data_IF_619610427000
#
_entry.id   IF_619610427000
#
_cell.length_a   1.000
_cell.length_b   1.000
_cell.length_c   1.000
_cell.angle_alpha   90.00
_cell.angle_beta   90.00
_cell.angle_gamma   90.00
#
_symmetry.space_group_name_H-M   'P 1'
#
loop_
_entity.id
_entity.type
_entity.pdbx_description
1 polymer ?
#
# COMPACT_ATOMS: atom_id res chain seq x y z
N UNK A 1 -6.74 10.12 -11.88
CA UNK A 1 -5.36 11.12 -12.52
C UNK A 1 -4.28 11.15 -11.14
N UNK A 2 -3.33 10.90 -11.37
CA UNK A 2 -2.31 10.83 -10.21
C UNK A 2 -2.11 9.76 -9.37
N UNK A 3 -1.91 8.53 -9.17
CA UNK A 3 -1.62 7.31 -8.57
C UNK A 3 -0.26 7.02 -9.25
N UNK A 4 0.25 7.64 -7.89
CA UNK A 4 1.95 7.84 -7.80
C UNK A 4 1.93 6.58 -6.77
N UNK A 5 2.34 5.52 -7.63
CA UNK A 5 2.72 4.00 -6.96
C UNK A 5 1.24 3.56 -6.62
N UNK A 6 1.50 2.23 -7.82
CA UNK A 6 0.29 1.24 -7.93
C UNK A 6 1.00 -0.08 -7.72
N UNK A 7 1.30 -0.41 -6.41
CA UNK A 7 1.64 -2.08 -6.30
C UNK A 7 0.44 -3.19 -7.03
N UNK A 8 1.11 -3.86 -7.81
CA UNK A 8 -0.06 -5.03 -8.20
C UNK A 8 0.26 -6.39 -7.49
N UNK A 9 -0.05 -6.48 -6.96
CA UNK A 9 0.06 -8.00 -6.35
C UNK A 9 -0.20 -8.99 -6.90
N UNK A 10 0.24 -10.25 -7.56
CA UNK A 10 -0.41 -11.23 -7.98
C UNK A 10 -0.47 -12.64 -6.49
N UNK A 11 -1.98 -12.20 -6.05
CA UNK A 11 -1.93 -13.38 -5.32
C UNK A 11 -2.44 -14.71 -6.25
N UNK A 12 -1.43 -15.75 -5.88
CA UNK A 12 -1.48 -17.20 -6.60
C UNK A 12 -3.51 -17.21 -7.02
N UNK A 13 -3.21 -17.45 -8.14
CA UNK A 13 -4.22 -17.75 -8.87
C UNK A 13 -5.25 -19.43 -8.20
N UNK A 14 -6.44 -19.24 -7.15
CA UNK A 14 -7.20 -20.27 -7.28
C UNK A 14 -7.86 -20.21 -8.60
N UNK A 15 -6.96 -21.31 -9.60
CA UNK A 15 -7.35 -21.78 -10.47
C UNK A 15 -9.12 -22.21 -10.26
N UNK A 16 -10.13 -21.53 -10.85
CA UNK A 16 -11.48 -21.77 -11.56
C UNK A 16 -11.78 -20.79 -12.75
N UNK A 17 -11.97 -21.70 -13.61
CA UNK A 17 -11.92 -21.27 -14.96
C UNK A 17 -12.61 -20.15 -15.65
N UNK A 18 -12.63 -19.57 -16.69
CA UNK A 18 -13.50 -19.56 -17.91
C UNK A 18 -12.73 -19.06 -19.12
N UNK A 19 -12.13 -19.90 -19.80
CA UNK A 19 -11.77 -19.72 -21.18
C UNK A 19 -12.72 -20.60 -22.16
N UNK A 20 -13.04 -20.19 -22.89
CA UNK A 20 -14.24 -21.00 -23.43
C UNK A 20 -13.64 -21.06 -25.22
N UNK A 21 -13.39 -22.79 -25.04
CA UNK A 21 -12.64 -23.23 -26.71
C UNK A 21 -13.16 -24.12 -26.91
N UNK A 22 -13.81 -24.97 -28.01
CA UNK A 22 -14.47 -26.05 -28.57
C UNK A 22 -13.64 -27.31 -28.41
N UNK A 23 -14.78 -28.11 -28.31
CA UNK A 23 -13.76 -29.47 -27.58
C UNK A 23 -13.19 -30.16 -28.37
N UNK A 24 -12.08 -31.43 -28.10
CA UNK A 24 -11.52 -32.29 -28.69
C UNK A 24 -12.04 -33.47 -27.68
N UNK A 25 -12.68 -34.86 -28.38
CA UNK A 25 -12.77 -35.65 -27.89
C UNK A 25 -11.83 -36.66 -27.49
N UNK A 26 -11.46 -36.88 -26.56
CA UNK A 26 -11.40 -38.71 -26.03
C UNK A 26 -11.43 -39.27 -24.87
N UNK A 27 -11.88 -40.47 -24.62
CA UNK A 27 -12.34 -41.17 -23.74
C UNK A 27 -11.13 -41.58 -23.11
N UNK A 28 -11.45 -41.42 -21.38
CA UNK A 28 -11.01 -42.52 -20.17
C UNK A 28 -11.57 -42.02 -19.25
N UNK A 29 -12.39 -43.54 -18.71
CA UNK A 29 -13.09 -44.02 -17.89
C UNK A 29 -12.63 -43.82 -16.35
N UNK A 30 -12.72 -43.34 -15.12
CA UNK A 30 -12.93 -44.10 -14.37
C UNK A 30 -13.51 -43.11 -13.45
N UNK A 31 -14.21 -43.29 -12.72
CA UNK A 31 -15.36 -42.74 -11.61
C UNK A 31 -14.94 -43.37 -10.16
N UNK A 32 -14.28 -41.77 -9.85
CA UNK A 32 -14.23 -41.49 -8.14
C UNK A 32 -15.01 -40.44 -7.42
N UNK A 33 -16.17 -41.09 -7.16
CA UNK A 33 -17.40 -40.60 -6.39
C UNK A 33 -16.93 -40.21 -5.00
N UNK A 34 -17.10 -38.36 -5.24
CA UNK A 34 -15.84 -37.27 -4.14
C UNK A 34 -17.47 -36.83 -3.55
N UNK A 35 -18.63 -37.56 -3.30
CA UNK A 35 -19.59 -36.83 -3.32
C UNK A 35 -19.97 -36.46 -1.48
N UNK A 36 -19.18 -36.53 -0.62
CA UNK A 36 -18.88 -37.02 0.95
C UNK A 36 -17.88 -36.63 1.31
N UNK A 37 -17.22 -35.25 1.83
CA UNK A 37 -16.12 -34.42 2.32
C UNK A 37 -16.00 -32.99 2.21
N UNK A 38 -17.20 -32.39 2.37
CA UNK A 38 -16.53 -30.95 2.06
C UNK A 38 -16.17 -30.39 3.47
N UNK A 39 -14.73 -30.18 2.99
CA UNK A 39 -14.17 -29.54 4.92
C UNK A 39 -14.86 -28.02 5.08
N UNK A 40 -15.21 -28.10 6.46
CA UNK A 40 -15.83 -27.18 6.77
C UNK A 40 -14.32 -26.06 6.94
N UNK A 41 -15.13 -24.83 5.65
CA UNK A 41 -13.73 -23.82 5.37
C UNK A 41 -14.31 -23.19 6.39
N UNK A 42 -13.61 -22.57 7.81
CA UNK A 42 -13.54 -21.51 8.87
C UNK A 42 -14.07 -19.99 8.15
N UNK A 43 -15.57 -19.76 8.17
CA UNK A 43 -15.92 -18.40 7.24
C UNK A 43 -15.04 -17.17 7.99
N UNK A 44 -14.16 -16.72 7.37
CA UNK A 44 -13.39 -15.56 8.04
C UNK A 44 -14.26 -14.33 7.57
N UNK A 45 -15.17 -13.69 7.98
CA UNK A 45 -15.34 -12.28 8.63
C UNK A 45 -14.19 -11.57 8.79
N UNK A 46 -13.75 -10.97 7.50
CA UNK A 46 -12.59 -9.63 7.56
C UNK A 46 -13.28 -8.39 8.32
N UNK A 47 -13.70 -8.21 9.63
CA UNK A 47 -14.21 -6.92 10.61
C UNK A 47 -13.15 -5.82 9.69
N UNK A 48 -13.34 -5.22 9.12
CA UNK A 48 -12.59 -3.56 9.01
C UNK A 48 -13.21 -2.42 9.33
N UNK A 49 -12.22 -2.47 11.24
CA UNK A 49 -12.51 -1.07 11.45
C UNK A 49 -11.88 0.32 11.23
N UNK A 50 -13.02 0.93 10.69
CA UNK A 50 -12.68 2.46 10.35
C UNK A 50 -12.77 3.76 11.07
N UNK A 51 -11.97 3.79 11.69
CA UNK A 51 -11.88 4.67 12.71
C UNK A 51 -12.90 6.31 12.02
N UNK A 52 -13.13 6.36 13.01
CA UNK A 52 -13.80 8.18 12.63
C UNK A 52 -12.82 9.01 12.91
N UNK A 53 -12.99 9.58 12.05
CA UNK A 53 -11.34 10.96 12.50
C UNK A 53 -12.43 12.32 12.43
N UNK A 54 -11.76 13.18 13.35
CA UNK A 54 -12.50 14.47 13.50
C UNK A 54 -12.20 14.83 12.11
N UNK A 55 -12.68 15.93 11.86
CA UNK A 55 -12.93 16.77 10.47
C UNK A 55 -11.60 17.22 10.08
N UNK A 56 -10.91 18.00 11.25
CA UNK A 56 -9.71 18.17 11.41
C UNK A 56 -8.25 17.61 11.52
N UNK A 57 -8.62 16.08 11.00
CA UNK A 57 -7.31 15.12 11.18
C UNK A 57 -7.81 14.41 9.94
N UNK A 58 -9.06 14.61 8.84
CA UNK A 58 -9.41 13.67 7.53
C UNK A 58 -8.09 13.84 6.85
N UNK A 59 -6.88 15.02 6.82
CA UNK A 59 -5.74 14.74 5.84
C UNK A 59 -4.96 13.50 6.34
N UNK A 60 -4.77 13.09 7.40
CA UNK A 60 -3.93 11.81 8.09
C UNK A 60 -4.48 10.70 7.01
N UNK A 61 -5.66 10.06 6.61
CA UNK A 61 -7.14 9.01 6.30
C UNK A 61 -6.11 9.14 4.57
N UNK A 62 -5.64 10.33 3.78
CA UNK A 62 -4.97 10.25 2.45
C UNK A 62 -3.51 9.86 2.88
N UNK A 63 -2.75 10.10 3.56
CA UNK A 63 -1.36 10.27 3.67
C UNK A 63 -1.20 8.28 4.33
N UNK A 64 -1.93 7.83 4.79
CA UNK A 64 -1.83 6.58 5.70
C UNK A 64 -1.70 5.17 4.91
N UNK A 65 -2.49 5.44 3.38
CA UNK A 65 -2.48 4.76 2.71
C UNK A 65 -2.11 4.80 1.27
N UNK A 66 -0.80 5.70 1.33
CA UNK A 66 0.00 5.98 0.19
C UNK A 66 1.67 5.73 0.87
N UNK A 67 2.40 4.97 0.80
CA UNK A 67 3.30 4.81 1.41
C UNK A 67 5.01 5.78 1.06
N UNK A 68 4.75 7.01 0.22
CA UNK A 68 4.99 7.86 0.59
C UNK A 68 5.28 8.54 2.01
N UNK A 69 5.07 7.96 2.79
CA UNK A 69 5.60 8.43 4.24
C UNK A 69 6.40 7.87 4.86
N UNK A 70 6.88 6.46 3.93
CA UNK A 70 7.71 5.62 4.39
C UNK A 70 9.43 5.83 3.93
N UNK A 71 9.46 7.16 3.38
CA UNK A 71 10.66 7.65 3.02
C UNK A 71 10.74 8.80 3.17
N UNK A 72 9.50 9.71 4.23
CA UNK A 72 9.48 11.63 4.14
C UNK A 72 9.64 10.97 5.83
N UNK A 73 10.77 11.55 6.33
CA UNK A 73 11.04 11.67 7.60
C UNK A 73 10.03 12.82 8.49
N UNK A 74 9.57 14.12 7.59
CA UNK A 74 8.56 14.76 8.03
C UNK A 74 7.10 14.22 8.30
N UNK A 75 6.93 13.06 7.34
CA UNK A 75 5.57 12.13 7.83
C UNK A 75 5.19 11.45 8.73
N UNK A 76 6.62 10.77 9.12
CA UNK A 76 7.00 9.75 9.99
C UNK A 76 6.75 10.45 11.37
N UNK A 77 7.71 11.55 11.57
CA UNK A 77 7.57 12.50 12.98
C UNK A 77 6.20 12.73 13.18
N UNK A 78 5.28 13.37 11.88
CA UNK A 78 4.13 13.11 12.75
C UNK A 78 3.12 12.21 13.01
N UNK A 79 3.63 10.88 12.75
CA UNK A 79 2.37 9.65 12.63
C UNK A 79 3.03 9.63 14.62
N UNK A 80 4.54 9.73 14.77
CA UNK A 80 5.12 9.49 15.82
C UNK A 80 4.33 10.67 17.36
N UNK A 81 3.89 12.04 16.66
CA UNK A 81 3.79 12.84 17.93
C UNK A 81 2.10 12.12 17.82
N UNK A 82 1.36 12.13 16.83
CA UNK A 82 -0.14 11.54 17.15
C UNK A 82 0.02 10.76 18.49
N UNK A 83 0.69 9.94 18.41
CA UNK A 83 0.61 8.79 19.44
C UNK A 83 1.95 8.18 19.90
N UNK A 84 3.28 8.40 20.27
CA UNK A 84 4.19 7.84 20.31
C UNK A 84 4.29 6.26 21.01
N UNK A 85 3.40 5.72 21.95
CA UNK A 85 3.65 4.75 22.33
C UNK A 85 3.08 3.67 21.48
N UNK A 86 1.75 4.49 20.90
CA UNK A 86 0.83 3.33 19.64
C UNK A 86 1.85 3.22 19.00
N UNK A 87 2.55 4.06 18.03
CA UNK A 87 3.74 4.67 16.96
C UNK A 87 4.53 2.86 17.12
N UNK A 88 5.20 2.99 18.49
CA UNK A 88 5.92 2.32 18.06
C UNK A 88 5.52 0.34 18.69
N UNK A 89 4.29 0.27 19.22
CA UNK A 89 3.11 -0.95 19.53
C UNK A 89 3.00 -1.48 18.03
N UNK A 90 2.44 -0.45 17.51
CA UNK A 90 2.36 -1.01 16.01
C UNK A 90 3.09 -1.52 14.97
N UNK A 91 4.32 -1.50 15.39
CA UNK A 91 5.54 -1.36 14.50
C UNK A 91 5.78 -0.38 13.75
N UNK A 92 5.37 0.95 13.51
CA UNK A 92 5.22 1.91 12.99
C UNK A 92 4.50 1.88 11.84
N UNK A 93 3.26 1.19 12.09
CA UNK A 93 2.52 1.02 10.82
C UNK A 93 1.12 2.03 11.30
N UNK A 94 0.99 3.65 10.23
CA UNK A 94 -0.22 4.00 10.73
C UNK A 94 -1.67 3.86 10.46
N UNK A 95 -1.88 2.64 9.50
CA UNK A 95 -3.15 2.32 9.61
C UNK A 95 -3.50 1.85 10.03
N UNK A 96 -2.69 0.71 11.20
CA UNK A 96 -2.97 -0.16 12.30
C UNK A 96 -3.21 0.56 13.77
N UNK A 97 -2.42 1.87 13.82
CA UNK A 97 -2.07 3.30 14.54
C UNK A 97 -3.57 4.16 14.46
N UNK A 98 -4.39 4.26 13.45
CA UNK A 98 -5.43 5.08 13.38
C UNK A 98 -6.47 4.31 14.02
N UNK A 99 -6.58 2.47 13.63
CA UNK A 99 -7.49 1.76 13.83
C UNK A 99 -7.54 1.61 15.45
N UNK A 100 -6.11 1.40 16.33
CA UNK A 100 -6.16 1.30 17.69
C UNK A 100 -6.24 2.67 18.27
N UNK A 101 -6.31 3.75 18.00
CA UNK A 101 -6.25 4.99 18.09
C UNK A 101 -7.33 4.96 18.94
N UNK A 102 -7.43 5.64 20.77
CA UNK A 102 -8.75 6.14 21.25
C UNK A 102 -9.17 7.51 20.51
N UNK A 103 -10.78 7.18 20.36
CA UNK A 103 -11.72 8.73 20.06
C UNK A 103 -11.06 9.95 20.91
N UNK A 104 -11.05 9.43 22.07
CA UNK A 104 -10.52 10.65 23.21
C UNK A 104 -9.30 11.57 22.88
N UNK A 105 -8.51 10.44 22.21
CA UNK A 105 -7.17 11.13 21.93
C UNK A 105 -6.86 12.00 20.71
N UNK A 106 -7.80 11.14 19.30
CA UNK A 106 -8.18 11.64 18.50
C UNK A 106 -8.84 13.04 17.93
N UNK A 107 -9.64 12.87 19.55
CA UNK A 107 -9.91 14.88 19.55
C UNK A 107 -9.32 15.57 20.04
N UNK A 108 -8.61 14.88 21.17
CA UNK A 108 -7.24 15.69 21.71
C UNK A 108 -6.90 16.34 21.14
N UNK A 109 -6.00 15.63 19.93
CA UNK A 109 -4.86 16.13 18.96
C UNK A 109 -5.75 17.00 18.34
N UNK A 110 -7.26 17.01 18.04
CA UNK A 110 -7.94 17.69 16.72
C UNK A 110 -8.12 19.37 16.96
N UNK A 111 -7.88 18.89 18.56
CA UNK A 111 -7.80 20.55 18.98
C UNK A 111 -6.12 21.34 19.43
N UNK A 112 -5.46 20.26 18.70
CA UNK A 112 -3.96 20.93 18.82
C UNK A 112 -3.45 21.64 17.85
N UNK A 113 -3.20 23.05 17.99
CA UNK A 113 -2.63 23.96 16.69
C UNK A 113 -1.72 24.00 16.32
N UNK A 114 -0.22 23.25 17.25
CA UNK A 114 0.48 23.09 16.85
C UNK A 114 0.53 21.44 16.24
N UNK A 115 -0.48 20.54 16.38
CA UNK A 115 0.06 19.07 15.97
C UNK A 115 -0.93 19.52 13.64
N UNK A 116 -2.01 20.34 14.23
CA UNK A 116 -2.55 20.60 12.95
C UNK A 116 -1.60 21.65 12.24
N UNK A 117 -0.80 22.41 12.69
CA UNK A 117 -0.20 23.00 11.74
C UNK A 117 0.74 21.93 10.78
N UNK A 118 1.70 21.44 11.35
CA UNK A 118 2.37 20.04 10.86
C UNK A 118 1.84 19.27 10.15
N UNK A 119 0.14 18.80 10.59
CA UNK A 119 -0.13 17.81 9.63
C UNK A 119 -0.54 18.86 8.39
N UNK A 120 -1.08 20.11 8.43
CA UNK A 120 -1.13 21.06 7.01
C UNK A 120 0.29 21.33 6.58
N UNK A 121 1.58 20.99 7.05
CA UNK A 121 2.43 21.50 6.28
C UNK A 121 3.10 19.85 5.89
N UNK A 122 2.53 18.88 6.39
CA UNK A 122 3.45 17.44 5.54
C UNK A 122 1.91 17.37 4.61
N UNK A 123 0.83 17.37 4.78
CA UNK A 123 -0.41 17.07 3.74
C UNK A 123 -0.06 17.92 2.70
N UNK A 124 0.28 19.39 2.92
CA UNK A 124 0.42 20.39 1.55
C UNK A 124 2.02 19.72 1.12
N UNK A 125 3.00 19.13 1.97
CA UNK A 125 4.08 18.65 1.23
C UNK A 125 4.04 17.46 0.22
N UNK A 126 3.13 16.21 0.67
CA UNK A 126 2.68 15.28 0.09
C UNK A 126 1.66 15.67 -1.04
N UNK A 127 0.99 16.41 -1.06
CA UNK A 127 0.03 17.07 -2.05
C UNK A 127 0.34 17.52 -3.59
N UNK A 128 1.93 18.75 -3.01
CA UNK A 128 2.83 19.38 -3.37
C UNK A 128 3.86 18.00 -4.02
N UNK A 129 4.10 16.96 -4.05
CA UNK A 129 5.08 15.86 -4.43
C UNK A 129 3.93 15.24 -5.46
N UNK A 130 2.76 14.76 -5.03
CA UNK A 130 1.81 14.30 -5.63
C UNK A 130 1.43 15.13 -7.49
N UNK A 131 1.54 16.56 -7.12
CA UNK A 131 1.10 17.33 -8.26
C UNK A 131 2.09 17.59 -9.00
N UNK A 132 3.82 17.59 -8.84
CA UNK A 132 4.68 17.31 -9.61
C UNK A 132 4.73 17.42 -11.40
N UNK A 133 4.98 18.32 -12.08
CA UNK A 133 5.22 18.64 -13.29
C UNK A 133 6.36 18.54 -13.98
N UNK A 134 7.17 19.12 -13.36
CA UNK A 134 8.59 19.23 -13.64
C UNK A 134 9.20 18.28 -13.00
N UNK A 135 9.05 16.81 -13.48
CA UNK A 135 9.61 15.95 -13.38
C UNK A 135 10.88 15.14 -13.80
N UNK A 136 11.56 14.17 -14.07
CA UNK A 136 12.10 13.62 -14.98
C UNK A 136 11.45 12.92 -15.57
N UNK A 137 10.64 11.81 -15.44
CA UNK A 137 9.25 11.17 -16.35
C UNK A 137 8.16 12.06 -16.94
N UNK A 138 8.41 13.31 -16.55
CA UNK A 138 7.34 14.40 -17.14
C UNK A 138 7.75 15.01 -18.47
N UNK A 139 9.27 15.35 -18.35
CA UNK A 139 10.63 16.51 -18.81
C UNK A 139 11.45 16.22 -19.56
N UNK A 140 12.32 16.27 -20.92
CA UNK A 140 13.15 15.97 -21.70
C UNK A 140 13.30 14.47 -21.91
N UNK A 141 14.27 13.95 -22.01
CA UNK A 141 14.29 12.48 -22.28
C UNK A 141 13.27 11.14 -20.98
N UNK A 142 13.15 11.46 -20.19
CA UNK A 142 12.28 10.79 -19.58
C UNK A 142 10.53 10.31 -19.96
N UNK A 143 10.25 11.61 -20.92
CA UNK A 143 8.86 11.71 -21.01
C UNK A 143 8.77 10.51 -22.41
N UNK A 144 10.03 9.97 -23.11
CA UNK A 144 10.22 8.85 -23.75
C UNK A 144 9.39 7.55 -23.08
N UNK A 145 9.81 7.53 -21.91
CA UNK A 145 9.02 6.21 -20.88
C UNK A 145 7.45 6.30 -20.96
N UNK A 146 6.84 6.52 -22.08
CA UNK A 146 5.26 6.82 -22.48
C UNK A 146 4.55 5.14 -22.01
N UNK A 147 5.16 4.30 -22.13
CA UNK A 147 4.62 2.67 -22.34
C UNK A 147 5.29 2.59 -20.41
N UNK A 148 4.43 2.25 -20.13
CA UNK A 148 4.59 1.50 -18.26
C UNK A 148 5.70 0.38 -18.35
N UNK A 149 6.96 0.97 -17.55
CA UNK A 149 7.79 0.01 -16.75
C UNK A 149 7.01 -1.27 -16.09
N UNK A 150 6.95 -2.29 -16.40
CA UNK A 150 7.04 -3.18 -15.06
C UNK A 150 8.09 -3.59 -14.68
N UNK A 151 8.30 -3.94 -13.42
CA UNK A 151 9.45 -4.08 -12.58
C UNK A 151 8.55 -5.40 -12.13
N UNK A 152 9.43 -6.60 -11.95
CA UNK A 152 9.50 -7.95 -11.30
C UNK A 152 10.51 -8.01 -10.40
N UNK A 153 9.82 -8.23 -8.80
CA UNK A 153 10.83 -8.94 -7.56
C UNK A 153 10.31 -9.47 -7.17
N UNK A 154 10.93 -10.49 -6.38
CA UNK A 154 9.87 -11.79 -5.65
C UNK A 154 9.97 -10.99 -3.90
N UNK A 155 10.42 -9.72 -3.62
CA UNK A 155 10.45 -8.74 -2.22
C UNK A 155 10.12 -7.79 -2.70
N UNK A 156 9.70 -6.89 -1.90
CA UNK A 156 10.04 -5.71 -1.74
C UNK A 156 9.96 -4.96 -0.16
N UNK A 157 11.32 -4.67 -0.01
CA UNK A 157 11.20 -3.84 1.44
C UNK A 157 10.92 -2.06 1.44
N UNK A 158 10.05 -1.55 1.60
CA UNK A 158 9.55 -0.26 1.81
C UNK A 158 9.81 -0.03 2.64
N UNK A 159 9.02 -0.53 3.98
CA UNK A 159 9.45 -0.21 5.71
C UNK A 159 9.21 -1.50 6.63
N UNK A 160 9.60 -1.47 8.07
CA UNK A 160 9.44 -2.60 8.85
C UNK A 160 8.27 -2.76 9.10
N UNK A 161 7.20 -1.87 9.25
CA UNK A 161 5.82 -2.25 9.15
C UNK A 161 5.36 -3.53 7.74
N UNK A 162 5.70 -3.70 6.71
CA UNK A 162 5.55 -3.97 5.23
C UNK A 162 6.15 -5.42 5.78
N UNK A 163 6.13 -6.58 5.81
CA UNK A 163 7.67 -7.86 5.90
C UNK A 163 6.86 -8.42 4.54
N UNK A 164 7.34 -7.88 3.93
CA UNK A 164 7.91 -8.44 2.27
C UNK A 164 9.25 -8.58 1.77
N UNK A 165 9.48 -8.68 2.98
CA UNK A 165 11.22 -8.94 2.30
C UNK A 165 11.56 -9.55 2.89
N UNK A 166 13.04 -10.48 2.85
CA UNK A 166 14.27 -11.06 3.74
C UNK A 166 15.05 -11.09 4.05
N UNK A 167 15.82 -10.20 3.08
CA UNK A 167 16.96 -9.72 2.40
C UNK A 167 17.45 -8.10 2.05
N UNK A 168 18.73 -8.15 1.53
CA UNK A 168 19.30 -6.90 1.03
C UNK A 168 18.38 -7.24 -0.50
N UNK A 169 18.06 -7.97 -1.38
CA UNK A 169 17.39 -7.73 -2.71
C UNK A 169 15.90 -7.20 -2.20
N UNK A 170 15.29 -7.43 -1.14
CA UNK A 170 13.88 -6.24 -1.03
C UNK A 170 14.49 -5.34 -0.70
N UNK A 171 15.51 -4.55 0.34
CA UNK A 171 15.39 -3.43 0.43
C UNK A 171 16.05 -2.97 -1.00
N UNK A 172 16.62 -3.01 -2.00
CA UNK A 172 17.31 -2.41 -3.35
C UNK A 172 15.63 -2.60 -4.37
N UNK A 173 14.78 -3.53 -4.09
CA UNK A 173 13.76 -3.40 -4.75
C UNK A 173 12.51 -2.36 -4.71
N UNK A 174 13.02 -1.97 -2.99
CA UNK A 174 12.31 -1.08 -2.27
C UNK A 174 12.71 0.43 -2.60
N UNK A 175 14.41 0.44 -3.03
CA UNK A 175 14.85 1.62 -3.03
C UNK A 175 14.78 2.45 -4.50
N UNK A 176 14.76 1.05 -5.67
CA UNK A 176 14.19 1.20 -6.54
C UNK A 176 12.75 1.83 -6.90
N UNK A 177 11.68 1.12 -6.14
CA UNK A 177 10.57 1.73 -6.43
C UNK A 177 10.03 2.92 -5.94
N UNK A 178 11.38 3.54 -4.65
CA UNK A 178 10.82 5.32 -4.10
C UNK A 178 11.62 6.16 -4.93
N UNK A 179 12.86 5.52 -5.85
CA UNK A 179 13.54 6.16 -7.07
C UNK A 179 12.74 6.67 -8.27
N UNK A 180 12.14 5.43 -8.32
CA UNK A 180 11.13 5.51 -9.65
C UNK A 180 9.69 6.53 -9.18
N UNK A 181 9.19 6.57 -8.13
CA UNK A 181 8.21 7.77 -7.34
C UNK A 181 8.56 8.84 -7.63
N UNK A 182 10.15 9.30 -7.16
CA UNK A 182 10.50 10.58 -6.88
C UNK A 182 10.53 10.82 -8.30
N UNK A 183 11.41 10.03 -9.15
CA UNK A 183 11.32 10.71 -10.75
C UNK A 183 10.06 11.12 -11.57
N UNK A 184 8.99 10.20 -11.70
CA UNK A 184 7.60 10.27 -11.29
C UNK A 184 7.86 9.47 -12.92
N UNK A 185 7.99 8.19 -12.79
CA UNK A 185 8.04 7.50 -14.07
C UNK A 185 7.04 6.56 -13.86
N UNK A 186 6.24 6.29 -15.16
CA UNK A 186 5.68 5.26 -15.56
C UNK A 186 5.80 4.36 -15.44
N UNK A 187 5.90 3.56 -14.10
CA UNK A 187 6.84 2.59 -12.99
C UNK A 187 5.27 1.82 -12.44
N UNK A 188 5.53 0.08 -12.50
CA UNK A 188 4.57 -0.47 -12.16
C UNK A 188 5.28 -1.90 -11.54
N UNK A 189 5.93 -1.90 -9.91
CA UNK A 189 5.98 -2.99 -9.25
C UNK A 189 5.28 -4.30 -9.12
N UNK A 190 5.43 -5.23 -9.83
CA UNK A 190 4.59 -6.64 -9.38
C UNK A 190 5.82 -7.43 -8.71
N UNK A 191 4.90 -8.25 -7.42
CA UNK A 191 5.80 -9.08 -6.15
C UNK A 191 4.19 -9.61 -5.50
N UNK A 192 5.04 -10.71 -5.40
CA UNK A 192 4.20 -11.87 -4.27
C UNK A 192 3.44 -11.53 -3.00
N UNK A 193 2.80 -11.58 -2.64
CA UNK A 193 2.57 -11.73 -0.90
C UNK A 193 1.85 -13.09 -0.33
#
# INVERSE_FOLDING_TARGET
MGTKFKLITITKASATESLAGPPFHDKISARFDLSQATPMMPNYLTYNVIPQLPDGLEALREMVFNLWWTWEPSARRLFRHLDPELWDRTNHNPVRMLQLSRQARLEEVSQDKNFLRELKEVHDSFRRYLARKDTYGKTGHGSVFSKPIAYFSAEFGFHESIPNYSGGLGILSGDHCKSASDLDLNFVAIGLL
#
